data_IF_045049914175
#
_entry.id   IF_045049914175
#
_cell.length_a   1.000
_cell.length_b   1.000
_cell.length_c   1.000
_cell.angle_alpha   90.00
_cell.angle_beta   90.00
_cell.angle_gamma   90.00
#
_symmetry.space_group_name_H-M   'P 1'
#
loop_
_entity.id
_entity.type
_entity.pdbx_description
1 polymer ?
#
# COMPACT_ATOMS: atom_id res chain seq x y z
N UNK A 1 -18.90 2.87 -26.45
CA UNK A 1 -18.53 1.89 -25.72
C UNK A 1 -17.06 2.48 -25.55
N UNK A 2 -16.62 2.71 -24.21
CA UNK A 2 -15.12 3.35 -24.32
C UNK A 2 -14.48 2.28 -24.72
N UNK A 3 -13.38 2.22 -25.47
CA UNK A 3 -12.63 1.30 -25.84
C UNK A 3 -11.63 0.34 -24.23
N UNK A 4 -12.02 -0.01 -23.49
CA UNK A 4 -11.06 -0.96 -22.68
C UNK A 4 -9.23 -0.76 -22.78
N UNK A 5 -9.34 -1.07 -24.25
CA UNK A 5 -7.71 -1.27 -24.57
C UNK A 5 -6.77 -0.02 -24.33
N UNK A 6 -6.98 0.64 -25.39
CA UNK A 6 -6.55 2.12 -24.91
C UNK A 6 -6.17 2.77 -23.84
N UNK A 7 -7.63 2.33 -22.70
CA UNK A 7 -6.95 2.60 -21.35
C UNK A 7 -6.22 1.56 -20.43
N UNK A 8 -6.07 0.36 -20.91
CA UNK A 8 -5.41 -0.78 -20.63
C UNK A 8 -3.80 -0.16 -20.66
N UNK A 9 -3.43 0.00 -21.69
CA UNK A 9 -2.53 0.49 -22.53
C UNK A 9 -1.60 1.46 -21.84
N UNK A 10 -2.68 2.89 -21.61
CA UNK A 10 -2.12 4.19 -20.46
C UNK A 10 -1.82 3.51 -18.91
N UNK A 11 -2.85 2.46 -18.61
CA UNK A 11 -2.37 2.25 -17.33
C UNK A 11 -1.65 1.39 -17.32
N UNK A 12 -0.74 0.38 -17.92
CA UNK A 12 0.23 -0.25 -18.39
C UNK A 12 1.57 0.15 -18.19
N UNK A 13 1.55 1.47 -19.35
CA UNK A 13 2.46 2.52 -19.10
C UNK A 13 2.66 3.12 -17.73
N UNK A 14 1.52 3.61 -17.45
CA UNK A 14 1.71 4.95 -16.31
C UNK A 14 2.04 4.31 -14.72
N UNK A 15 2.05 2.68 -14.71
CA UNK A 15 1.93 1.87 -13.64
C UNK A 15 2.91 0.88 -14.13
N UNK A 16 4.27 1.20 -14.65
CA UNK A 16 4.82 0.94 -14.97
C UNK A 16 5.04 -1.24 -14.98
N UNK A 17 3.69 -1.65 -15.45
CA UNK A 17 3.38 -3.01 -15.43
C UNK A 17 4.24 -3.71 -16.53
N UNK A 18 5.37 -4.94 -16.08
CA UNK A 18 5.99 -5.28 -17.11
C UNK A 18 4.80 -6.87 -18.07
N UNK A 19 4.04 -6.26 -19.12
CA UNK A 19 3.06 -7.25 -19.71
C UNK A 19 3.28 -7.13 -21.44
N UNK A 20 2.78 -7.51 -21.81
CA UNK A 20 2.93 -7.75 -23.66
C UNK A 20 2.00 -7.39 -24.32
N UNK A 21 1.23 -5.90 -23.62
CA UNK A 21 0.07 -5.30 -23.90
C UNK A 21 -1.20 -5.39 -23.14
N UNK A 22 -2.30 -4.84 -23.21
CA UNK A 22 -3.69 -5.03 -22.82
C UNK A 22 -4.07 -6.72 -22.93
N UNK A 23 -3.72 -7.62 -23.51
CA UNK A 23 -3.98 -8.66 -24.30
C UNK A 23 -3.02 -9.79 -23.60
N UNK A 24 -1.92 -9.39 -22.44
CA UNK A 24 -1.33 -10.56 -21.52
C UNK A 24 -2.62 -10.93 -20.53
N UNK A 25 -2.22 -11.97 -20.00
CA UNK A 25 -3.18 -12.66 -19.62
C UNK A 25 -2.36 -12.47 -18.25
N UNK A 26 -3.19 -12.02 -17.15
CA UNK A 26 -3.06 -11.61 -15.65
C UNK A 26 -2.82 -13.20 -14.87
N UNK A 27 -2.77 -13.80 -15.10
CA UNK A 27 -2.22 -15.48 -14.47
C UNK A 27 -0.75 -15.21 -14.96
N UNK A 28 0.07 -14.94 -15.94
CA UNK A 28 1.32 -14.88 -16.20
C UNK A 28 2.11 -13.63 -15.73
N UNK A 29 1.28 -12.80 -14.88
CA UNK A 29 2.39 -11.38 -14.36
C UNK A 29 2.86 -12.15 -13.29
N UNK A 30 4.15 -11.49 -12.49
CA UNK A 30 4.85 -11.80 -11.63
C UNK A 30 4.27 -10.93 -10.34
N UNK A 31 4.02 -11.51 -9.25
CA UNK A 31 3.27 -11.27 -8.09
C UNK A 31 3.20 -9.03 -8.13
N UNK A 32 4.58 -8.83 -8.22
CA UNK A 32 4.63 -7.65 -8.06
C UNK A 32 3.84 -7.02 -9.36
N UNK A 33 4.24 -7.19 -11.11
CA UNK A 33 2.77 -7.12 -11.68
C UNK A 33 1.80 -6.71 -11.46
N UNK A 34 1.23 -8.39 -10.74
CA UNK A 34 -0.70 -8.37 -10.51
C UNK A 34 -0.40 -7.67 -9.74
N UNK A 35 0.42 -7.02 -8.56
CA UNK A 35 0.60 -5.86 -7.66
C UNK A 35 0.02 -4.63 -8.25
N UNK A 36 0.74 -4.29 -9.27
CA UNK A 36 0.49 -2.94 -9.66
C UNK A 36 -0.38 -3.01 -10.92
N UNK A 37 -1.15 -4.16 -11.59
CA UNK A 37 -2.72 -4.11 -12.02
C UNK A 37 -3.26 -3.98 -11.27
N UNK A 38 -3.65 -4.37 -9.81
CA UNK A 38 -4.57 -3.88 -8.36
C UNK A 38 -4.41 -2.14 -8.14
N UNK A 39 -3.40 -2.10 -8.04
CA UNK A 39 -3.27 -0.62 -7.68
C UNK A 39 -3.64 0.29 -8.76
N UNK A 40 -3.32 -0.06 -10.29
CA UNK A 40 -3.90 0.52 -11.12
C UNK A 40 -5.50 0.88 -11.06
N UNK A 41 -5.79 -0.32 -11.08
CA UNK A 41 -7.45 -0.79 -10.88
C UNK A 41 -7.99 0.79 -10.00
N UNK A 42 -7.71 0.21 -8.66
CA UNK A 42 -8.05 0.86 -7.36
C UNK A 42 -7.62 2.51 -7.61
N UNK A 43 -6.60 3.43 -7.88
CA UNK A 43 -6.49 4.15 -8.21
C UNK A 43 -6.47 5.02 -9.27
N UNK A 44 -6.86 4.28 -10.44
CA UNK A 44 -7.67 5.43 -11.64
C UNK A 44 -8.71 5.00 -11.90
N UNK A 45 -9.56 4.50 -10.75
CA UNK A 45 -10.82 4.29 -10.67
C UNK A 45 -11.67 5.80 -11.61
N UNK A 46 -12.56 4.79 -12.49
CA UNK A 46 -12.98 5.53 -13.53
C UNK A 46 -14.86 5.38 -13.38
N UNK A 47 -15.03 6.26 -12.15
CA UNK A 47 -16.49 6.99 -11.34
C UNK A 47 -16.17 7.27 -9.87
N UNK A 48 -15.27 8.78 -10.39
CA UNK A 48 -15.35 9.56 -9.00
C UNK A 48 -13.74 8.60 -7.84
N UNK A 49 -13.13 9.57 -8.24
CA UNK A 49 -12.01 10.18 -7.06
C UNK A 49 -11.94 8.98 -5.93
N UNK A 50 -11.67 7.92 -5.90
CA UNK A 50 -11.36 7.42 -4.94
C UNK A 50 -10.75 8.00 -3.44
N UNK A 51 -11.55 8.32 -2.71
CA UNK A 51 -11.24 9.04 -1.83
C UNK A 51 -10.59 8.22 -0.41
N UNK A 52 -10.64 6.71 -0.45
CA UNK A 52 -10.31 6.15 0.53
C UNK A 52 -9.82 5.35 -0.18
N UNK A 53 -8.50 4.31 0.16
CA UNK A 53 -7.60 3.55 -0.42
C UNK A 53 -7.64 2.90 0.82
N UNK A 54 -7.97 1.50 0.94
CA UNK A 54 -7.59 0.49 1.91
C UNK A 54 -6.77 -0.43 1.22
N UNK A 55 -5.42 -0.65 2.16
CA UNK A 55 -4.23 -1.69 1.34
C UNK A 55 -3.94 -2.28 2.14
N UNK A 56 -3.73 -4.07 2.16
CA UNK A 56 -3.45 -4.95 3.51
C UNK A 56 -1.98 -5.40 2.55
N UNK A 57 -0.93 -5.15 3.18
CA UNK A 57 0.64 -5.87 2.74
C UNK A 57 1.17 -6.15 1.43
N UNK A 58 0.80 -4.60 0.91
CA UNK A 58 0.84 -4.06 -0.74
C UNK A 58 2.16 -4.65 -0.96
N UNK A 59 3.55 -4.70 -0.57
CA UNK A 59 4.55 -5.37 -0.85
C UNK A 59 5.13 -6.64 -0.50
N UNK A 60 3.93 -7.09 0.15
CA UNK A 60 4.46 -8.46 0.74
C UNK A 60 4.36 -9.57 -0.45
N UNK A 61 5.93 -10.21 -0.38
CA UNK A 61 6.22 -11.02 -1.40
C UNK A 61 7.07 -10.64 -2.93
N UNK A 62 6.95 -8.94 -2.71
CA UNK A 62 7.39 -8.62 -3.55
C UNK A 62 9.35 -8.35 -3.95
N UNK A 63 9.90 -8.55 -5.14
CA UNK A 63 11.24 -7.69 -5.45
C UNK A 63 11.31 -6.66 -4.84
N UNK A 64 12.29 -6.22 -5.02
CA UNK A 64 12.80 -4.84 -4.20
C UNK A 64 12.53 -3.75 -5.15
N UNK A 65 12.89 -3.58 -6.79
CA UNK A 65 12.48 -2.93 -7.44
C UNK A 65 11.05 -2.94 -7.16
N UNK A 66 10.10 -3.77 -7.03
CA UNK A 66 8.42 -3.84 -7.48
C UNK A 66 8.10 -3.11 -5.96
N UNK A 67 8.56 -3.21 -4.71
CA UNK A 67 8.23 -2.64 -3.48
C UNK A 67 8.62 -1.00 -3.72
N UNK A 68 9.67 -0.79 -4.18
CA UNK A 68 9.92 0.44 -4.32
C UNK A 68 8.78 1.26 -5.46
N UNK A 69 8.38 0.63 -6.18
CA UNK A 69 7.42 1.24 -6.96
C UNK A 69 5.98 1.33 -6.80
N UNK A 70 5.62 0.22 -5.63
CA UNK A 70 4.17 0.33 -5.28
C UNK A 70 4.48 1.14 -3.82
N UNK A 71 5.30 1.74 -3.71
CA UNK A 71 5.92 2.83 -2.05
C UNK A 71 5.33 3.74 -3.06
N UNK A 72 5.81 4.23 -4.36
CA UNK A 72 5.76 5.52 -4.87
C UNK A 72 4.46 5.66 -5.43
N UNK A 73 4.02 4.55 -5.95
CA UNK A 73 2.47 5.01 -6.27
C UNK A 73 1.54 5.31 -4.68
N UNK A 74 1.69 4.73 -4.15
CA UNK A 74 1.22 5.29 -2.78
C UNK A 74 1.17 6.22 -2.69
N UNK A 75 2.58 6.74 -2.04
CA UNK A 75 3.06 8.10 -1.77
C UNK A 75 2.32 9.25 -3.17
N UNK A 76 2.59 8.94 -4.27
CA UNK A 76 1.94 9.54 -5.63
C UNK A 76 0.42 10.04 -5.26
N UNK A 77 -0.33 8.83 -4.54
CA UNK A 77 -1.87 9.18 -4.18
C UNK A 77 -2.23 9.81 -3.09
N UNK A 78 -1.51 9.89 -2.28
CA UNK A 78 -1.24 10.49 -1.19
C UNK A 78 -1.35 11.88 -1.30
N UNK A 79 -0.15 11.91 -2.32
CA UNK A 79 0.21 14.04 -2.63
C UNK A 79 -0.87 13.96 -3.65
N UNK A 80 -1.73 13.14 -3.83
CA UNK A 80 -3.18 13.72 -4.84
C UNK A 80 -4.30 14.00 -3.93
N UNK A 81 -4.02 13.89 -2.65
CA UNK A 81 -5.15 14.29 -1.42
C UNK A 81 -6.12 12.78 -1.32
N UNK A 82 -5.61 11.52 -2.09
CA UNK A 82 -6.15 10.25 -1.74
C UNK A 82 -5.56 9.93 -0.04
N UNK A 83 -6.90 10.15 0.85
CA UNK A 83 -6.45 9.06 2.11
C UNK A 83 -6.28 7.64 1.74
N UNK A 84 -5.07 6.86 2.48
CA UNK A 84 -4.89 5.77 2.61
C UNK A 84 -4.76 5.06 4.04
N UNK A 85 -5.47 4.06 3.78
CA UNK A 85 -5.21 3.33 5.46
C UNK A 85 -4.67 1.94 4.81
N UNK A 86 -3.32 2.04 5.24
CA UNK A 86 -2.16 0.87 5.22
C UNK A 86 -2.70 0.02 6.29
N UNK A 87 -2.12 -1.35 5.68
CA UNK A 87 -2.70 -2.62 7.13
C UNK A 87 -1.22 -3.36 6.76
N UNK A 88 -0.59 -3.23 7.39
CA UNK A 88 0.71 -4.13 7.22
C UNK A 88 1.70 -4.76 8.76
N UNK A 89 2.50 -5.58 8.69
CA UNK A 89 2.65 -6.14 9.71
C UNK A 89 4.71 -5.76 9.54
N UNK A 90 5.23 -5.62 8.31
CA UNK A 90 6.53 -5.12 7.67
C UNK A 90 6.15 -3.36 8.50
N UNK A 91 7.41 -3.61 9.79
CA UNK A 91 7.63 -1.96 10.14
C UNK A 91 8.24 -0.80 9.35
N UNK A 92 9.25 -1.25 8.41
CA UNK A 92 9.84 -0.59 7.25
C UNK A 92 8.71 -0.01 6.70
N UNK A 93 7.79 -0.97 6.07
CA UNK A 93 6.55 -0.72 5.42
C UNK A 93 5.85 0.46 5.98
N UNK A 94 5.53 0.48 7.15
CA UNK A 94 4.84 1.25 8.09
C UNK A 94 5.26 2.41 7.66
N UNK A 95 6.49 2.48 8.75
CA UNK A 95 7.15 3.71 9.19
C UNK A 95 7.59 4.63 8.18
N UNK A 96 8.01 4.13 7.17
CA UNK A 96 8.11 5.14 5.53
C UNK A 96 6.75 5.40 4.80
N UNK A 97 5.66 4.98 5.20
CA UNK A 97 4.83 5.52 4.72
C UNK A 97 3.67 6.46 5.02
N UNK A 98 3.75 6.06 6.70
CA UNK A 98 2.23 6.16 7.06
C UNK A 98 2.73 7.82 7.98
N UNK A 99 1.62 8.73 7.79
CA UNK A 99 1.92 9.92 8.73
C UNK A 99 0.88 9.65 10.38
N UNK A 100 0.74 8.62 10.34
CA UNK A 100 0.07 8.34 12.08
C UNK A 100 0.59 6.53 11.59
N UNK A 101 0.94 6.14 12.99
CA UNK A 101 0.82 5.04 12.98
C UNK A 101 -0.30 4.74 14.42
N UNK A 102 -0.57 3.17 14.12
CA UNK A 102 -1.46 2.39 15.21
C UNK A 102 -1.48 1.42 15.43
N UNK A 103 -1.27 1.05 16.34
CA UNK A 103 -0.86 -0.60 16.68
C UNK A 103 -1.79 -1.67 17.51
N UNK A 104 -2.43 -2.04 16.99
CA UNK A 104 -3.44 -2.97 17.42
C UNK A 104 -3.01 -4.38 17.49
N UNK A 105 -3.30 -4.66 19.15
CA UNK A 105 -3.53 -5.81 19.85
C UNK A 105 -4.38 -6.67 20.71
N UNK A 106 -4.79 -7.93 20.06
CA UNK A 106 -5.81 -8.20 20.63
C UNK A 106 -7.19 -7.49 20.58
N UNK A 107 -7.08 -7.13 19.70
CA UNK A 107 -8.19 -5.69 19.09
C UNK A 107 -8.45 -4.77 19.57
N UNK A 108 -7.67 -4.46 20.59
CA UNK A 108 -7.55 -3.16 20.85
C UNK A 108 -6.64 -2.13 20.36
N UNK A 109 -6.86 -0.82 20.02
CA UNK A 109 -5.63 0.07 19.84
C UNK A 109 -4.42 0.08 21.25
N UNK A 110 -3.64 0.04 20.93
CA UNK A 110 -2.49 -0.61 22.32
C UNK A 110 -1.79 0.92 21.83
N UNK A 111 -1.27 1.44 20.79
CA UNK A 111 -0.28 2.57 21.04
C UNK A 111 -0.62 3.42 19.67
N UNK A 112 -0.39 4.21 19.44
CA UNK A 112 -0.93 5.71 18.74
C UNK A 112 0.65 7.01 18.67
N UNK A 113 1.11 6.73 17.85
CA UNK A 113 2.37 8.44 17.06
C UNK A 113 2.00 8.85 16.09
N UNK A 114 2.51 9.70 15.90
CA UNK A 114 2.61 10.38 14.53
C UNK A 114 3.46 10.10 14.03
N UNK A 115 3.96 9.49 12.62
CA UNK A 115 4.83 8.96 11.39
C UNK A 115 5.92 9.14 11.52
N UNK A 116 6.47 11.23 11.59
CA UNK A 116 7.74 11.47 12.02
C UNK A 116 8.27 11.58 13.40
N UNK A 117 7.40 11.06 14.30
CA UNK A 117 8.15 10.58 16.16
C UNK A 117 8.38 8.71 15.93
N UNK A 118 7.90 8.50 15.34
CA UNK A 118 7.35 6.67 15.50
C UNK A 118 8.97 6.30 15.55
N UNK A 119 9.16 5.25 17.06
CA UNK A 119 10.11 5.00 17.09
C UNK A 119 10.13 3.38 16.38
N UNK A 120 10.99 2.65 16.13
CA UNK A 120 11.08 1.21 15.51
C UNK A 120 10.92 0.17 16.94
N UNK A 121 11.37 0.77 17.99
CA UNK A 121 11.21 0.20 18.89
C UNK A 121 10.45 0.10 20.16
N UNK A 122 9.47 1.09 19.80
CA UNK A 122 8.54 1.31 20.64
C UNK A 122 6.94 0.88 19.94
N UNK A 123 6.90 0.89 18.59
CA UNK A 123 6.26 0.08 17.73
C UNK A 123 6.06 -1.35 17.81
N UNK A 124 7.32 -1.82 17.58
CA UNK A 124 7.41 -3.68 17.49
C UNK A 124 7.53 -3.55 19.36
N UNK A 125 7.42 -3.31 20.47
CA UNK A 125 7.05 -3.75 21.84
C UNK A 125 5.65 -3.50 21.71
N UNK A 126 5.13 -2.55 21.55
CA UNK A 126 3.53 -2.30 21.40
C UNK A 126 2.72 -3.42 20.73
N UNK A 127 3.52 -4.41 19.55
CA UNK A 127 2.91 -5.33 18.37
C UNK A 127 3.27 -6.47 19.23
N UNK A 128 4.31 -6.86 19.73
CA UNK A 128 4.86 -7.79 20.83
C UNK A 128 3.21 -7.89 22.24
N UNK A 129 2.86 -6.65 22.45
CA UNK A 129 1.84 -6.96 23.92
C UNK A 129 2.87 -6.19 24.82
N UNK A 130 4.42 -5.50 24.50
CA UNK A 130 4.97 -5.33 25.81
C UNK A 130 4.70 -4.13 26.48
N UNK A 131 3.91 -3.26 25.33
CA UNK A 131 3.44 -1.41 25.93
C UNK A 131 2.40 -1.32 27.22
N UNK A 132 1.96 -2.55 27.30
CA UNK A 132 1.15 -2.26 28.34
C UNK A 132 1.33 -2.53 30.06
N UNK A 133 2.61 -2.99 30.14
CA UNK A 133 3.02 -3.63 31.42
C UNK A 133 3.78 -2.18 32.87
N UNK A 134 3.00 -1.25 32.08
CA UNK A 134 3.77 0.11 33.03
C UNK A 134 1.98 0.73 33.26
N UNK A 135 0.65 0.41 32.91
CA UNK A 135 -0.41 0.92 33.77
C UNK A 135 -1.24 -0.18 34.09
N UNK A 136 -0.07 -0.51 35.74
CA UNK A 136 -1.58 -1.51 36.76
C UNK A 136 -1.69 -0.27 38.02
#
# INVERSE_FOLDING_TARGET
>A
RVSVRPEAARLIEQFEIKANGPDHLARKLSGGNAQKVLLARELSGGRGATKLLVVCSPTRGLDVGAIETVRRLLNDARSAGQAILLISEDLDEVLSLSDRVLVLYRGAVVHETPGETAQLSQVGAAMAGLANEGRS
#
